data_IF_716681777309
#
_entry.id   IF_716681777309
#
_cell.length_a   1.000
_cell.length_b   1.000
_cell.length_c   1.000
_cell.angle_alpha   90.00
_cell.angle_beta   90.00
_cell.angle_gamma   90.00
#
_symmetry.space_group_name_H-M   'P 1'
#
loop_
_entity.id
_entity.type
_entity.pdbx_description
1 polymer ?
#
# COMPACT_ATOMS: atom_id res chain seq x y z
N UNK A 1 -1.72 -15.14 -34.65
CA UNK A 1 -2.36 -14.24 -35.76
C UNK A 1 -3.64 -13.61 -35.08
N UNK A 2 -3.33 -11.82 -35.31
CA UNK A 2 -4.08 -11.56 -34.66
C UNK A 2 -5.82 -11.15 -35.15
N UNK A 3 -7.00 -11.40 -34.89
CA UNK A 3 -8.13 -11.24 -35.05
C UNK A 3 -8.41 -9.32 -35.40
N UNK A 4 -7.71 -8.93 -36.41
CA UNK A 4 -8.38 -7.74 -36.48
C UNK A 4 -9.46 -6.90 -36.32
N UNK A 5 -10.76 -7.83 -36.90
CA UNK A 5 -12.17 -7.71 -36.52
C UNK A 5 -12.22 -7.43 -35.30
N UNK A 6 -12.08 -8.84 -34.19
CA UNK A 6 -11.99 -8.82 -33.08
C UNK A 6 -11.42 -7.24 -32.02
N UNK A 7 -9.96 -6.97 -32.22
CA UNK A 7 -9.62 -6.08 -32.28
C UNK A 7 -10.43 -5.05 -32.43
N UNK A 8 -11.18 -4.47 -33.71
CA UNK A 8 -11.81 -3.54 -33.78
C UNK A 8 -13.09 -3.31 -32.77
N UNK A 9 -13.94 -4.54 -32.95
CA UNK A 9 -14.81 -4.07 -32.05
C UNK A 9 -14.18 -3.92 -30.76
N UNK A 10 -13.38 -4.33 -30.13
CA UNK A 10 -12.99 -3.97 -28.58
C UNK A 10 -12.90 -2.66 -28.50
N UNK A 11 -12.36 -2.09 -29.62
CA UNK A 11 -11.92 -0.82 -29.95
C UNK A 11 -12.74 0.50 -29.75
N UNK A 12 -14.34 0.12 -30.52
CA UNK A 12 -14.86 0.51 -30.66
C UNK A 12 -16.23 0.79 -29.29
N UNK A 13 -16.39 -0.88 -28.89
CA UNK A 13 -16.49 -0.95 -27.46
C UNK A 13 -16.43 -0.61 -26.26
N UNK A 14 -14.73 -0.26 -26.34
CA UNK A 14 -14.47 1.03 -25.59
C UNK A 14 -14.86 2.25 -25.02
N UNK A 15 -13.71 2.94 -26.85
CA UNK A 15 -13.73 4.37 -26.84
C UNK A 15 -14.96 5.09 -27.53
N UNK A 16 -15.69 4.41 -27.91
CA UNK A 16 -17.40 5.03 -28.96
C UNK A 16 -18.09 4.62 -27.63
N UNK A 17 -18.26 3.47 -27.54
CA UNK A 17 -19.81 2.72 -26.95
C UNK A 17 -19.42 3.10 -25.20
N UNK A 18 -18.15 2.91 -25.29
CA UNK A 18 -18.20 2.64 -23.39
C UNK A 18 -18.83 1.95 -22.92
N UNK A 19 -19.01 0.45 -23.64
CA UNK A 19 -19.62 -1.20 -23.23
C UNK A 19 -18.53 -1.95 -22.58
N UNK A 20 -17.38 -1.89 -22.79
CA UNK A 20 -16.32 -2.71 -22.42
C UNK A 20 -15.12 -2.11 -21.79
N UNK A 21 -14.58 -2.46 -21.18
CA UNK A 21 -12.50 -1.96 -21.23
C UNK A 21 -11.56 -2.57 -21.89
N UNK A 22 -11.05 -2.32 -22.51
CA UNK A 22 -9.73 -2.71 -23.26
C UNK A 22 -8.68 -2.98 -23.11
N UNK A 23 -8.41 -4.09 -22.26
CA UNK A 23 -6.68 -4.58 -22.30
C UNK A 23 -5.71 -4.10 -22.47
N UNK A 24 -4.66 -3.43 -21.69
CA UNK A 24 -3.40 -3.07 -22.61
C UNK A 24 -2.79 -3.97 -23.14
N UNK A 25 -3.17 -5.23 -23.28
CA UNK A 25 -2.41 -6.22 -24.23
C UNK A 25 -3.33 -5.99 -25.67
N UNK A 26 -4.50 -6.01 -25.45
CA UNK A 26 -5.65 -5.72 -26.34
C UNK A 26 -4.90 -4.63 -27.46
N UNK A 27 -4.80 -3.19 -26.57
CA UNK A 27 -4.38 -1.92 -26.92
C UNK A 27 -3.38 -2.23 -27.81
N UNK A 28 -2.13 -2.48 -27.10
CA UNK A 28 -0.56 -2.70 -27.78
C UNK A 28 -1.07 -3.50 -28.90
N UNK A 29 -1.54 -4.88 -29.26
CA UNK A 29 -1.73 -5.34 -30.37
C UNK A 29 -2.30 -4.74 -31.40
N UNK A 30 -3.33 -3.95 -30.78
CA UNK A 30 -3.85 -3.12 -31.94
C UNK A 30 -3.05 -1.75 -32.43
N UNK A 31 -2.44 -1.08 -31.46
CA UNK A 31 -1.43 -0.18 -31.87
C UNK A 31 -0.77 -0.66 -32.90
N UNK A 32 0.20 -1.87 -32.57
CA UNK A 32 0.86 -2.37 -33.64
C UNK A 32 0.00 -2.62 -34.65
N UNK A 33 -0.77 -3.14 -34.78
CA UNK A 33 -1.48 -3.43 -36.22
C UNK A 33 -2.08 -2.06 -37.19
N UNK A 34 -2.18 -0.95 -36.17
CA UNK A 34 -2.24 0.51 -37.31
C UNK A 34 -1.14 0.88 -37.33
N UNK A 35 -0.16 0.71 -36.81
CA UNK A 35 0.95 1.11 -37.10
C UNK A 35 1.98 0.68 -38.43
N UNK A 36 1.76 -0.62 -38.60
CA UNK A 36 2.42 -1.62 -39.39
C UNK A 36 1.22 -0.71 -40.85
N UNK A 37 -0.40 -1.16 -40.74
CA UNK A 37 -0.97 -0.59 -41.87
C UNK A 37 -1.48 0.47 -42.10
N UNK A 38 -0.71 1.11 -43.14
CA UNK A 38 -1.09 2.70 -43.29
C UNK A 38 -2.20 2.63 -44.22
N UNK A 39 -2.85 1.67 -44.59
CA UNK A 39 -4.18 2.03 -45.01
C UNK A 39 -5.17 1.84 -44.52
N UNK A 40 -4.82 2.03 -42.94
CA UNK A 40 -6.27 1.62 -41.96
C UNK A 40 -6.94 2.89 -41.84
N UNK A 41 -8.79 2.86 -42.00
CA UNK A 41 -9.29 3.68 -41.40
C UNK A 41 -9.14 4.44 -40.26
N UNK A 42 -8.40 6.15 -40.37
CA UNK A 42 -8.60 6.90 -39.72
C UNK A 42 -7.30 6.79 -38.75
N UNK A 43 -7.02 5.81 -39.30
CA UNK A 43 -5.18 5.51 -38.63
C UNK A 43 -4.98 6.22 -37.54
N UNK A 44 -4.44 7.33 -38.07
CA UNK A 44 -3.44 8.62 -37.12
C UNK A 44 -4.48 8.92 -35.76
N UNK A 45 -5.69 8.95 -36.06
CA UNK A 45 -6.48 9.53 -34.66
C UNK A 45 -6.38 8.05 -33.65
N UNK A 46 -6.72 6.94 -34.55
CA UNK A 46 -6.89 5.28 -33.44
C UNK A 46 -5.68 5.65 -32.58
N UNK A 47 -4.02 5.87 -33.70
CA UNK A 47 -2.88 5.61 -32.83
C UNK A 47 -3.01 6.47 -31.81
N UNK A 48 -3.28 7.60 -31.67
CA UNK A 48 -3.13 8.60 -30.70
C UNK A 48 -3.91 8.72 -29.74
N UNK A 49 -5.26 7.97 -29.73
CA UNK A 49 -6.09 7.82 -28.69
C UNK A 49 -5.91 6.40 -28.13
N UNK A 50 -4.81 5.10 -28.89
CA UNK A 50 -4.67 4.12 -28.25
C UNK A 50 -3.41 4.69 -27.58
N UNK A 51 -2.43 5.51 -27.84
CA UNK A 51 -0.88 5.94 -26.92
C UNK A 51 -1.44 6.70 -25.77
N UNK A 52 -2.60 7.78 -25.93
CA UNK A 52 -2.97 8.49 -24.53
C UNK A 52 -3.26 7.16 -23.59
N UNK A 53 -4.32 6.10 -23.82
CA UNK A 53 -4.72 5.39 -23.65
C UNK A 53 -3.87 4.42 -22.50
N UNK A 54 -3.09 3.68 -23.47
CA UNK A 54 -1.44 3.06 -23.29
C UNK A 54 -0.82 3.81 -22.02
N UNK A 55 -0.26 5.25 -22.15
CA UNK A 55 0.16 6.12 -21.09
C UNK A 55 -0.25 6.23 -19.92
N UNK A 56 -1.82 6.32 -20.32
CA UNK A 56 -2.89 6.50 -18.91
C UNK A 56 -2.74 4.98 -18.07
N UNK A 57 -3.04 4.04 -18.67
CA UNK A 57 -3.08 2.71 -17.80
C UNK A 57 -1.36 2.55 -17.44
N UNK A 58 -0.41 2.70 -17.82
CA UNK A 58 1.28 2.84 -16.77
C UNK A 58 1.16 3.89 -16.25
N UNK A 59 0.59 4.71 -15.80
CA UNK A 59 0.64 5.69 -14.56
C UNK A 59 -0.39 5.26 -13.72
N UNK A 60 -1.58 4.49 -14.20
CA UNK A 60 -2.02 3.98 -13.49
C UNK A 60 -1.37 2.89 -12.18
N UNK A 61 -1.19 2.18 -13.12
CA UNK A 61 0.22 0.76 -12.78
C UNK A 61 0.71 1.60 -11.64
N UNK A 62 2.02 2.34 -11.96
CA UNK A 62 3.00 2.89 -11.96
C UNK A 62 2.42 3.64 -10.14
N UNK A 63 1.21 4.38 -10.10
CA UNK A 63 0.79 4.77 -9.33
C UNK A 63 0.22 3.97 -8.06
N UNK A 64 -0.47 2.95 -8.60
CA UNK A 64 -0.86 1.48 -7.75
C UNK A 64 0.13 1.05 -7.33
N UNK A 65 1.45 0.93 -7.72
CA UNK A 65 2.51 0.28 -7.14
C UNK A 65 3.68 0.92 -6.29
N UNK A 66 3.56 2.27 -6.10
CA UNK A 66 3.55 3.46 -5.38
C UNK A 66 3.37 3.39 -4.21
N UNK A 67 1.74 3.38 -4.39
CA UNK A 67 1.18 3.23 -3.18
C UNK A 67 1.41 2.04 -2.03
N UNK A 68 1.42 1.01 -2.70
CA UNK A 68 1.55 -0.76 -2.17
C UNK A 68 3.00 -0.49 -1.74
N UNK A 69 4.21 -0.01 -2.18
CA UNK A 69 5.46 0.31 -1.68
C UNK A 69 5.66 0.96 -0.55
N UNK A 70 4.86 2.12 -0.65
CA UNK A 70 4.53 2.91 0.71
C UNK A 70 3.81 2.16 1.61
N UNK A 71 2.72 1.56 1.22
CA UNK A 71 1.70 1.03 2.79
C UNK A 71 3.08 -0.06 2.85
N UNK A 72 3.75 -0.54 2.34
CA UNK A 72 4.63 -1.82 2.39
C UNK A 72 5.63 -1.52 3.53
N UNK A 73 6.33 -0.02 3.23
CA UNK A 73 7.28 0.33 3.71
C UNK A 73 6.67 0.69 5.23
N UNK A 74 5.71 1.35 5.57
CA UNK A 74 5.27 1.29 6.40
C UNK A 74 5.04 0.38 7.45
N UNK A 75 4.23 -0.53 6.99
CA UNK A 75 3.96 -1.96 7.82
C UNK A 75 5.27 -2.84 8.19
N UNK A 76 6.23 -2.40 7.21
CA UNK A 76 7.57 -2.84 7.95
C UNK A 76 8.05 -2.10 8.81
N UNK A 77 8.05 -0.78 9.03
CA UNK A 77 8.69 -0.01 10.09
C UNK A 77 7.82 0.22 11.36
N UNK A 78 6.43 -0.65 11.26
CA UNK A 78 5.51 -1.00 12.43
C UNK A 78 6.06 -1.75 12.94
N UNK A 79 6.42 -3.26 12.07
CA UNK A 79 6.96 -4.60 12.71
C UNK A 79 8.25 -4.10 13.32
N UNK A 80 9.23 -3.70 12.56
CA UNK A 80 10.27 -3.19 12.65
C UNK A 80 10.40 -2.38 14.46
N UNK A 81 9.20 -1.25 14.60
CA UNK A 81 9.67 -0.95 15.77
C UNK A 81 8.60 -2.07 17.08
N UNK A 82 7.93 -2.43 16.33
CA UNK A 82 7.37 -3.39 17.88
C UNK A 82 8.33 -4.83 17.98
N UNK A 83 9.20 -5.44 16.74
CA UNK A 83 10.00 -6.37 17.55
C UNK A 83 10.82 -5.50 18.03
N UNK A 84 11.44 -4.22 17.94
CA UNK A 84 12.83 -3.62 19.17
C UNK A 84 11.79 -3.67 20.17
N UNK A 85 10.56 -3.30 20.52
CA UNK A 85 10.48 -3.79 22.24
C UNK A 85 10.25 -5.11 22.70
N UNK A 86 9.43 -6.16 21.66
CA UNK A 86 9.43 -7.26 22.32
C UNK A 86 10.94 -7.75 22.77
N UNK A 87 12.22 -7.07 21.81
CA UNK A 87 13.63 -7.37 22.44
C UNK A 87 14.16 -6.38 23.59
N UNK A 88 13.32 -5.46 24.18
CA UNK A 88 13.80 -4.84 24.95
C UNK A 88 13.20 -5.32 26.40
N UNK A 89 12.22 -6.25 25.94
CA UNK A 89 11.59 -7.24 27.57
C UNK A 89 9.83 -6.56 27.16
N UNK A 90 9.67 -5.75 26.31
CA UNK A 90 8.24 -5.25 26.18
C UNK A 90 7.50 -6.84 26.07
N UNK A 91 6.05 -6.43 26.23
CA UNK A 91 4.82 -7.76 26.33
C UNK A 91 3.74 -7.15 25.71
N UNK A 92 2.44 -7.70 25.16
CA UNK A 92 1.76 -7.37 24.61
C UNK A 92 0.34 -8.82 24.93
N UNK A 93 -1.02 -8.00 24.81
CA UNK A 93 -2.58 -8.49 25.38
C UNK A 93 -3.08 -8.35 23.71
N UNK A 94 -4.29 -9.27 24.01
CA UNK A 94 -5.37 -8.59 23.09
C UNK A 94 -6.32 -9.17 23.43
N UNK A 95 -7.46 -8.08 23.31
CA UNK A 95 -9.08 -8.96 23.99
C UNK A 95 -9.54 -8.29 23.09
N UNK A 96 -10.95 -9.26 23.00
CA UNK A 96 -11.66 -9.14 21.81
C UNK A 96 -12.84 -8.96 22.91
N UNK A 97 -13.77 -7.74 22.14
CA UNK A 97 -15.40 -7.33 22.89
C UNK A 97 -15.78 -6.85 22.09
N UNK A 98 -17.55 -7.21 21.89
CA UNK A 98 -18.76 -7.19 21.04
C UNK A 98 -18.07 -7.06 19.43
N UNK A 99 -17.03 -7.76 19.03
CA UNK A 99 -16.04 -7.80 17.49
C UNK A 99 -15.12 -7.00 17.58
N UNK A 100 -14.71 -6.11 18.28
CA UNK A 100 -13.98 -5.11 18.16
C UNK A 100 -12.46 -5.62 19.05
N UNK A 101 -11.29 -5.65 18.47
CA UNK A 101 -10.03 -5.80 19.17
C UNK A 101 -9.26 -5.22 19.90
N UNK A 102 -9.05 -4.99 21.22
CA UNK A 102 -8.03 -4.03 21.54
C UNK A 102 -6.20 -4.97 21.55
N UNK A 103 -5.38 -4.09 21.39
CA UNK A 103 -3.73 -4.49 21.73
C UNK A 103 -3.38 -3.77 22.37
N UNK A 104 -3.18 -4.13 23.43
CA UNK A 104 -1.98 -3.44 24.82
C UNK A 104 -0.34 -3.90 24.81
N UNK A 105 0.17 -3.35 24.71
CA UNK A 105 1.83 -3.31 25.05
C UNK A 105 1.73 -2.83 25.89
N UNK A 106 2.80 -3.34 27.19
CA UNK A 106 3.14 -3.00 28.29
C UNK A 106 4.58 -3.22 28.37
N UNK A 107 5.40 -2.66 29.57
CA UNK A 107 6.75 -2.52 29.84
C UNK A 107 6.95 -2.69 31.37
N UNK A 108 7.86 -3.87 31.72
CA UNK A 108 7.79 -4.02 33.11
C UNK A 108 6.27 -4.06 33.76
N UNK A 109 5.18 -4.26 33.15
CA UNK A 109 3.67 -4.69 33.57
C UNK A 109 3.16 -3.18 33.30
N UNK A 110 3.52 -2.18 33.29
CA UNK A 110 3.16 -0.98 32.72
C UNK A 110 2.71 -0.80 31.35
N UNK A 111 1.54 -0.24 31.05
CA UNK A 111 1.08 -0.26 29.35
C UNK A 111 1.29 1.16 28.83
N UNK A 112 2.04 0.89 27.83
CA UNK A 112 2.76 1.94 27.00
C UNK A 112 1.94 2.94 26.17
N UNK A 113 1.41 1.27 25.09
CA UNK A 113 0.74 1.22 23.14
C UNK A 113 -0.66 0.77 23.93
N UNK A 114 -1.65 1.58 23.09
CA UNK A 114 -3.02 0.58 23.00
C UNK A 114 -3.57 0.73 21.34
N UNK A 115 -3.76 -0.12 20.93
CA UNK A 115 -4.66 -0.11 19.39
C UNK A 115 -5.78 -0.77 19.37
N UNK A 116 -6.73 -0.42 18.30
CA UNK A 116 -7.78 -1.34 18.09
C UNK A 116 -7.80 -2.13 16.93
N UNK A 117 -8.77 -3.09 16.44
CA UNK A 117 -9.10 -3.73 15.28
C UNK A 117 -10.03 -2.44 14.40
N UNK A 118 -9.17 -2.13 13.69
CA UNK A 118 -9.52 -1.17 12.04
C UNK A 118 -8.78 0.08 12.43
N UNK A 119 -7.67 0.11 13.31
CA UNK A 119 -7.24 1.61 12.81
C UNK A 119 -6.23 1.30 11.92
N UNK A 120 -6.38 2.60 11.29
CA UNK A 120 -5.55 2.46 9.47
C UNK A 120 -3.97 2.55 9.79
N UNK A 121 -3.66 1.89 8.81
CA UNK A 121 -1.93 2.10 8.82
C UNK A 121 -1.20 3.32 8.97
N UNK A 122 -1.66 4.28 8.74
CA UNK A 122 -1.57 5.58 9.20
C UNK A 122 -1.39 5.76 10.63
N UNK A 123 -2.66 6.16 11.17
CA UNK A 123 -2.95 6.01 12.20
C UNK A 123 -1.94 4.81 13.52
N UNK A 124 -1.93 3.57 12.82
CA UNK A 124 -1.29 2.97 13.62
C UNK A 124 0.33 3.49 13.68
N UNK A 125 1.00 3.37 12.31
CA UNK A 125 2.22 4.27 12.63
C UNK A 125 2.86 5.43 13.43
N UNK A 126 1.74 6.13 13.60
CA UNK A 126 1.84 6.95 14.25
C UNK A 126 1.52 6.71 16.20
N UNK A 127 0.68 6.14 16.50
CA UNK A 127 0.67 5.43 17.44
C UNK A 127 1.94 4.52 17.88
N UNK A 128 2.72 4.03 16.66
CA UNK A 128 3.84 2.97 17.04
C UNK A 128 4.77 3.99 17.26
N UNK A 129 4.99 5.17 16.53
CA UNK A 129 5.98 5.95 16.98
C UNK A 129 6.17 7.03 18.10
N UNK A 130 5.13 7.27 18.34
CA UNK A 130 4.49 7.71 20.23
C UNK A 130 4.64 6.80 20.96
N UNK A 131 4.24 5.78 21.23
CA UNK A 131 4.81 4.48 22.05
C UNK A 131 6.34 4.19 21.80
N UNK A 132 7.40 4.36 21.17
CA UNK A 132 8.35 4.07 21.02
C UNK A 132 9.23 5.33 21.90
N UNK A 133 8.70 6.00 21.84
CA UNK A 133 9.63 7.77 22.27
C UNK A 133 9.25 7.39 23.61
N UNK A 134 7.57 7.04 24.41
CA UNK A 134 7.26 6.84 25.44
C UNK A 134 7.89 5.44 26.00
N UNK A 135 7.81 4.52 25.38
CA UNK A 135 8.86 3.48 25.98
C UNK A 135 10.36 3.89 26.09
N UNK A 136 11.35 4.34 25.58
CA UNK A 136 12.59 5.17 25.80
C UNK A 136 12.47 6.37 26.78
N UNK A 137 11.50 6.51 26.89
CA UNK A 137 11.81 7.08 28.25
C UNK A 137 11.27 6.08 30.04
N UNK A 138 10.40 5.50 29.80
CA UNK A 138 10.21 4.74 30.80
C UNK A 138 11.40 3.65 31.07
N UNK A 139 12.27 3.26 30.05
CA UNK A 139 13.34 2.86 30.37
C UNK A 139 14.43 3.41 30.61
N UNK A 140 14.90 4.76 30.61
CA UNK A 140 15.60 5.76 31.06
C UNK A 140 15.34 6.26 32.50
N UNK A 141 13.93 6.84 32.92
CA UNK A 141 13.32 6.67 34.29
C UNK A 141 13.87 5.06 34.89
N UNK A 142 13.26 3.82 34.48
CA UNK A 142 13.61 2.86 34.90
C UNK A 142 15.02 2.44 35.59
N UNK A 143 15.86 2.82 34.54
CA UNK A 143 17.43 2.88 35.34
C UNK A 143 17.47 3.85 36.14
N UNK A 144 17.13 4.59 36.54
CA UNK A 144 17.96 5.74 37.63
C UNK A 144 17.53 5.36 39.47
N UNK A 145 17.54 3.74 39.48
CA UNK A 145 17.06 3.37 40.80
C UNK A 145 18.14 2.61 41.62
N UNK A 146 19.65 2.99 40.83
CA UNK A 146 20.50 2.27 41.24
C UNK A 146 21.98 3.58 41.60
N UNK A 147 21.60 4.17 42.46
CA UNK A 147 23.12 4.83 42.87
C UNK A 147 22.65 5.39 44.40
N UNK A 148 22.81 4.28 45.44
CA UNK A 148 23.56 4.85 46.63
C UNK A 148 22.49 5.10 48.00
N UNK A 149 22.05 3.63 48.16
CA UNK A 149 21.70 3.95 49.78
C UNK A 149 23.33 2.75 50.26
N UNK A 150 23.97 3.33 50.69
CA UNK A 150 25.41 2.79 51.68
C UNK A 150 26.46 3.67 51.86
N UNK A 151 25.57 4.16 53.05
CA UNK A 151 26.48 4.01 54.61
C UNK A 151 27.56 5.54 54.48
#
# INVERSE_FOLDING_TARGET
>A
MIDIKEMERKYIAHFIRREETLSEDDALKYLAYLTENRDAAFRERRIAQLDRYIRNLEREKEAEKALEEAWMAKAREICAIKERWEALGADWEERHDCGVGMTTWRYRGEPFMRSFTGTSLDEELLLVREADVKLTEMIEKGGGLTSESAE
#
